data_IF_914100219678
#
_entry.id   IF_914100219678
#
_cell.length_a   1.000
_cell.length_b   1.000
_cell.length_c   1.000
_cell.angle_alpha   90.00
_cell.angle_beta   90.00
_cell.angle_gamma   90.00
#
_symmetry.space_group_name_H-M   'P 1'
#
loop_
_entity.id
_entity.type
_entity.pdbx_description
1 polymer ?
#
# COMPACT_ATOMS: atom_id res chain seq x y z
N UNK A 1 -9.99 44.30 8.01
CA UNK A 1 -11.18 43.72 7.59
C UNK A 1 -10.50 42.47 6.33
N UNK A 2 -10.52 41.54 7.21
CA UNK A 2 -10.25 40.21 5.52
C UNK A 2 -11.59 39.41 5.75
N UNK A 3 -11.81 39.52 4.80
CA UNK A 3 -12.95 38.59 4.23
C UNK A 3 -12.94 37.32 4.12
N UNK A 4 -13.28 36.31 5.26
CA UNK A 4 -13.37 34.77 5.40
C UNK A 4 -14.42 34.66 4.54
N UNK A 5 -13.97 34.05 3.26
CA UNK A 5 -14.62 33.47 1.96
C UNK A 5 -15.37 32.46 2.53
N UNK A 6 -16.10 31.25 2.81
CA UNK A 6 -16.34 30.09 3.13
C UNK A 6 -15.46 29.34 2.02
N UNK A 7 -14.80 28.41 2.35
CA UNK A 7 -14.90 26.95 1.39
C UNK A 7 -16.24 26.50 0.95
N UNK A 8 -16.41 26.42 -0.30
CA UNK A 8 -17.36 26.48 -0.71
C UNK A 8 -17.49 24.81 -1.00
N UNK A 9 -18.36 24.22 -0.26
CA UNK A 9 -18.68 23.08 -0.17
C UNK A 9 -19.32 22.29 -1.52
N UNK A 10 -18.63 22.16 -2.64
CA UNK A 10 -19.14 22.32 -4.13
C UNK A 10 -19.76 20.46 -4.07
N UNK A 11 -21.34 21.03 -4.52
CA UNK A 11 -22.29 20.12 -4.61
C UNK A 11 -21.90 19.12 -5.31
N UNK A 12 -21.94 17.92 -5.32
CA UNK A 12 -21.53 16.57 -5.32
C UNK A 12 -22.82 16.26 -6.44
N UNK A 13 -23.04 16.83 -7.45
CA UNK A 13 -23.74 17.10 -8.49
C UNK A 13 -23.22 15.49 -9.39
N UNK A 14 -23.19 14.41 -9.24
CA UNK A 14 -23.08 14.17 -10.63
C UNK A 14 -22.28 13.88 -12.12
N UNK A 15 -21.56 13.39 -11.70
CA UNK A 15 -19.78 13.12 -12.52
C UNK A 15 -20.05 11.61 -12.63
N UNK A 16 -21.09 11.21 -13.61
CA UNK A 16 -20.54 10.23 -14.67
C UNK A 16 -19.84 10.22 -15.65
N UNK A 17 -18.87 9.58 -15.53
CA UNK A 17 -17.81 8.92 -16.14
C UNK A 17 -17.79 7.89 -17.26
N UNK A 18 -18.07 8.14 -18.51
CA UNK A 18 -18.06 6.85 -19.53
C UNK A 18 -16.89 6.80 -20.28
N UNK A 19 -16.65 5.41 -20.01
CA UNK A 19 -14.91 4.82 -20.39
C UNK A 19 -15.25 3.73 -21.37
N UNK A 20 -16.61 4.16 -22.29
CA UNK A 20 -16.71 2.81 -23.07
C UNK A 20 -15.74 3.08 -24.70
N UNK A 21 -15.58 4.21 -25.14
CA UNK A 21 -14.73 4.99 -26.18
C UNK A 21 -12.97 3.69 -25.60
N UNK A 22 -12.27 4.40 -24.39
CA UNK A 22 -11.23 3.73 -24.13
C UNK A 22 -11.14 2.12 -24.19
N UNK A 23 -12.47 2.14 -23.64
CA UNK A 23 -12.57 0.48 -23.38
C UNK A 23 -12.81 -0.25 -24.86
N UNK A 24 -13.44 0.55 -25.83
CA UNK A 24 -13.04 -0.70 -27.24
C UNK A 24 -11.95 -0.35 -28.18
N UNK A 25 -10.93 0.86 -27.77
CA UNK A 25 -9.56 0.57 -27.91
C UNK A 25 -8.58 -0.27 -27.73
N UNK A 26 -8.95 -0.77 -26.46
CA UNK A 26 -7.88 -1.57 -25.78
C UNK A 26 -8.62 -2.82 -25.32
N UNK A 27 -9.88 -2.82 -24.80
CA UNK A 27 -10.16 -4.32 -24.93
C UNK A 27 -11.38 -4.92 -25.74
N UNK A 28 -12.35 -4.15 -25.58
CA UNK A 28 -13.69 -4.52 -26.73
C UNK A 28 -13.38 -5.21 -28.27
N UNK A 29 -14.35 -5.91 -28.81
CA UNK A 29 -13.78 -6.52 -29.97
C UNK A 29 -12.61 -7.09 -30.70
N UNK A 30 -11.60 -7.00 -29.39
CA UNK A 30 -10.35 -7.95 -29.42
C UNK A 30 -10.50 -9.06 -28.99
N UNK A 31 -9.64 -10.26 -29.57
CA UNK A 31 -9.46 -11.37 -29.26
C UNK A 31 -8.08 -11.84 -28.87
N UNK A 32 -8.15 -12.06 -27.13
CA UNK A 32 -7.08 -12.82 -26.71
C UNK A 32 -6.67 -14.20 -26.58
N UNK A 33 -5.25 -14.85 -27.25
CA UNK A 33 -5.06 -15.98 -26.87
C UNK A 33 -4.74 -16.48 -25.94
N UNK A 34 -4.34 -15.82 -25.21
CA UNK A 34 -4.11 -16.14 -23.70
C UNK A 34 -4.53 -15.31 -22.63
N UNK A 35 -4.89 -15.91 -21.36
CA UNK A 35 -4.83 -15.23 -20.43
C UNK A 35 -4.22 -13.53 -19.78
N UNK A 36 -2.48 -14.06 -20.24
CA UNK A 36 -1.52 -13.06 -19.77
C UNK A 36 -1.48 -12.02 -20.73
N UNK A 37 -2.01 -12.31 -22.01
CA UNK A 37 -2.30 -10.94 -23.33
C UNK A 37 -3.45 -10.28 -23.13
N UNK A 38 -4.89 -10.74 -22.27
CA UNK A 38 -5.70 -9.95 -22.02
C UNK A 38 -5.54 -9.37 -20.50
N UNK A 39 -4.35 -9.75 -19.65
CA UNK A 39 -4.22 -9.14 -18.08
C UNK A 39 -3.11 -7.90 -18.80
N UNK A 40 -2.13 -8.49 -19.53
CA UNK A 40 -1.98 -6.71 -20.19
C UNK A 40 -2.27 -5.63 -20.50
N UNK A 41 -3.22 -6.38 -21.26
CA UNK A 41 -4.37 -5.14 -22.11
C UNK A 41 -5.33 -4.69 -21.04
N UNK A 42 -5.85 -5.31 -20.05
CA UNK A 42 -6.85 -4.79 -18.82
C UNK A 42 -5.70 -3.55 -18.38
N UNK A 43 -4.19 -4.28 -18.00
CA UNK A 43 -3.34 -2.99 -17.17
C UNK A 43 -3.31 -2.05 -18.27
N UNK A 44 -3.28 -2.18 -19.32
CA UNK A 44 -3.05 -0.61 -20.01
C UNK A 44 -4.09 0.22 -19.74
N UNK A 45 -4.97 -0.87 -20.15
CA UNK A 45 -6.95 0.06 -19.95
C UNK A 45 -6.68 0.59 -18.22
N UNK A 46 -6.27 -0.12 -17.65
CA UNK A 46 -7.23 0.27 -16.19
C UNK A 46 -5.76 1.79 -16.05
N UNK A 47 -4.38 1.37 -16.39
CA UNK A 47 -3.65 2.72 -16.16
C UNK A 47 -3.92 3.93 -16.95
N UNK A 48 -4.36 3.64 -18.13
CA UNK A 48 -4.95 4.95 -19.19
C UNK A 48 -6.12 5.70 -18.37
N UNK A 49 -7.50 4.68 -18.12
CA UNK A 49 -8.71 5.04 -17.93
C UNK A 49 -8.68 5.52 -16.31
N UNK A 50 -7.67 5.66 -15.45
CA UNK A 50 -7.50 5.88 -13.97
C UNK A 50 -8.89 5.21 -13.64
N UNK A 51 -8.71 3.61 -14.20
CA UNK A 51 -9.76 2.72 -13.45
C UNK A 51 -8.83 1.36 -12.48
N UNK A 52 -9.36 0.82 -11.58
CA UNK A 52 -9.72 -0.50 -11.09
C UNK A 52 -10.55 -1.37 -11.08
N UNK A 53 -10.58 -2.62 -11.62
CA UNK A 53 -11.17 -3.37 -11.67
C UNK A 53 -10.40 -4.73 -11.22
N UNK A 54 -11.61 -5.44 -10.50
CA UNK A 54 -11.02 -6.68 -9.50
C UNK A 54 -11.93 -8.07 -10.11
N UNK A 55 -11.45 -8.99 -9.88
CA UNK A 55 -12.41 -10.42 -10.29
C UNK A 55 -13.33 -10.08 -8.81
N UNK A 56 -14.21 -10.64 -9.78
CA UNK A 56 -15.97 -10.55 -8.47
C UNK A 56 -16.24 -11.82 -8.98
N UNK A 57 -16.33 -12.84 -10.45
CA UNK A 57 -16.84 -14.23 -9.90
C UNK A 57 -15.83 -14.48 -11.16
N UNK A 58 -15.58 -15.74 -10.69
CA UNK A 58 -14.94 -16.64 -12.13
C UNK A 58 -15.10 -18.63 -11.84
N UNK A 59 -15.25 -19.23 -13.03
CA UNK A 59 -15.39 -20.16 -13.30
C UNK A 59 -13.72 -20.97 -13.64
N UNK A 60 -13.01 -21.85 -13.41
CA UNK A 60 -11.58 -22.25 -13.94
C UNK A 60 -11.85 -23.33 -14.54
N UNK A 61 -10.98 -23.99 -15.20
CA UNK A 61 -10.96 -24.89 -16.47
C UNK A 61 -10.03 -25.75 -16.02
N UNK A 62 -9.78 -27.38 -16.18
CA UNK A 62 -8.03 -27.77 -15.69
C UNK A 62 -7.95 -27.85 -17.40
N UNK A 63 -7.04 -26.81 -17.59
CA UNK A 63 -7.00 -26.68 -19.43
C UNK A 63 -5.08 -25.60 -19.09
N UNK A 64 -4.15 -26.52 -20.14
CA UNK A 64 -2.51 -26.18 -19.23
C UNK A 64 -2.77 -24.79 -20.41
N UNK A 65 -3.37 -24.44 -21.09
CA UNK A 65 -3.68 -23.17 -22.03
C UNK A 65 -4.18 -22.12 -21.57
N UNK A 66 -5.77 -22.55 -21.08
CA UNK A 66 -7.04 -21.75 -20.62
C UNK A 66 -7.03 -21.65 -19.34
N UNK A 67 -6.95 -20.52 -18.59
CA UNK A 67 -6.91 -20.51 -16.99
C UNK A 67 -8.67 -20.59 -16.66
N UNK A 68 -9.34 -19.79 -17.57
CA UNK A 68 -10.57 -19.49 -17.27
C UNK A 68 -12.25 -20.01 -17.96
N UNK A 69 -12.83 -20.77 -17.86
CA UNK A 69 -14.01 -20.72 -18.54
C UNK A 69 -15.23 -19.17 -18.41
N UNK A 70 -14.82 -18.37 -17.80
CA UNK A 70 -15.12 -16.80 -17.78
C UNK A 70 -15.05 -16.29 -16.37
N UNK A 71 -14.37 -15.00 -16.55
CA UNK A 71 -14.01 -14.01 -15.63
C UNK A 71 -15.29 -13.06 -15.61
N UNK A 72 -15.67 -12.29 -14.19
CA UNK A 72 -16.18 -11.02 -14.29
C UNK A 72 -16.00 -10.22 -13.29
N UNK A 73 -15.44 -8.96 -13.99
CA UNK A 73 -14.92 -8.05 -13.50
C UNK A 73 -15.75 -6.67 -12.81
N UNK A 74 -15.67 -6.41 -11.48
CA UNK A 74 -16.46 -5.12 -11.43
C UNK A 74 -15.12 -3.71 -10.80
N UNK A 75 -15.89 -2.42 -11.00
CA UNK A 75 -14.65 -1.51 -10.56
C UNK A 75 -14.64 -1.80 -9.22
N UNK A 76 -13.32 -1.39 -8.39
CA UNK A 76 -13.22 -1.76 -7.30
C UNK A 76 -14.38 -0.73 -6.21
N UNK A 77 -15.10 0.40 -6.65
CA UNK A 77 -15.75 0.96 -5.94
C UNK A 77 -17.29 0.18 -6.15
N UNK A 78 -17.30 -0.12 -7.13
CA UNK A 78 -18.64 -1.30 -7.01
C UNK A 78 -18.70 -2.54 -5.82
N UNK A 79 -17.68 -2.59 -5.69
CA UNK A 79 -17.48 -3.87 -4.53
C UNK A 79 -17.63 -3.23 -2.74
N UNK A 80 -18.56 -3.92 -2.62
CA UNK A 80 -19.24 -4.32 -1.20
C UNK A 80 -18.13 -5.20 -0.57
N UNK A 81 -17.43 -3.86 0.70
CA UNK A 81 -16.56 -4.77 1.24
C UNK A 81 -16.84 -4.85 3.04
N UNK A 82 -17.74 -5.60 2.90
CA UNK A 82 -18.50 -5.90 3.95
C UNK A 82 -18.00 -7.02 4.51
N UNK A 83 -17.14 -7.25 5.20
CA UNK A 83 -16.18 -7.80 6.24
C UNK A 83 -17.29 -8.88 6.62
N UNK A 84 -17.59 -9.63 6.97
CA UNK A 84 -18.34 -10.67 8.10
C UNK A 84 -17.75 -10.22 9.49
N UNK A 85 -17.94 -9.83 10.54
CA UNK A 85 -17.54 -10.02 12.15
C UNK A 85 -16.55 -9.02 12.68
N UNK A 86 -16.37 -7.73 11.71
CA UNK A 86 -15.71 -6.39 12.56
C UNK A 86 -16.60 -5.71 12.51
N UNK A 87 -16.92 -4.80 14.08
CA UNK A 87 -17.66 -3.25 13.70
C UNK A 87 -16.44 -2.58 13.76
N UNK A 88 -15.76 -2.37 12.92
CA UNK A 88 -14.89 -1.76 12.26
C UNK A 88 -15.53 0.30 12.77
N UNK A 89 -15.55 1.28 13.93
CA UNK A 89 -16.02 2.54 13.43
C UNK A 89 -16.02 2.84 11.71
N UNK A 90 -16.55 3.28 11.37
CA UNK A 90 -16.64 3.87 9.96
C UNK A 90 -15.85 5.08 9.69
N UNK A 91 -15.01 3.90 8.69
CA UNK A 91 -14.04 4.25 7.49
C UNK A 91 -14.79 4.85 6.22
N UNK A 92 -15.24 5.80 5.80
CA UNK A 92 -15.82 6.05 4.72
C UNK A 92 -15.53 4.99 3.48
N UNK A 93 -16.36 4.27 3.45
CA UNK A 93 -16.25 3.64 2.39
C UNK A 93 -16.08 3.89 1.14
N UNK A 94 -15.61 3.63 0.16
CA UNK A 94 -15.23 4.29 -0.83
C UNK A 94 -16.27 3.31 -1.87
N UNK A 95 -17.06 2.95 -1.23
CA UNK A 95 -17.44 2.44 -2.08
C UNK A 95 -18.98 2.69 -2.33
N UNK A 96 -19.21 3.50 -3.87
CA UNK A 96 -19.91 4.62 -4.32
C UNK A 96 -21.09 3.65 -4.68
N UNK A 97 -21.13 1.93 -4.95
CA UNK A 97 -21.79 1.29 -5.38
C UNK A 97 -22.16 1.22 -7.04
N UNK A 98 -20.43 1.46 -7.58
CA UNK A 98 -20.30 1.87 -9.33
C UNK A 98 -20.96 0.23 -9.99
N UNK A 99 -21.45 0.89 -10.72
CA UNK A 99 -22.27 -0.40 -11.71
C UNK A 99 -21.51 -1.06 -12.82
N UNK A 100 -20.50 -0.36 -12.87
CA UNK A 100 -19.50 -0.67 -13.87
C UNK A 100 -19.20 -2.11 -13.45
N UNK A 101 -18.57 -2.30 -14.86
CA UNK A 101 -18.40 -4.02 -14.60
C UNK A 101 -18.21 -4.53 -16.37
N UNK A 102 -17.81 -5.89 -16.28
CA UNK A 102 -17.28 -6.71 -17.82
C UNK A 102 -17.34 -7.78 -17.47
N UNK A 103 -17.86 -8.90 -18.55
CA UNK A 103 -17.52 -10.41 -18.23
C UNK A 103 -16.26 -10.75 -19.82
N UNK A 104 -15.55 -11.65 -19.26
CA UNK A 104 -14.59 -12.08 -20.00
C UNK A 104 -15.52 -13.50 -20.22
N UNK A 105 -15.06 -14.40 -21.26
CA UNK A 105 -15.28 -15.85 -21.46
C UNK A 105 -14.68 -16.24 -22.70
N UNK A 106 -14.11 -17.70 -22.26
CA UNK A 106 -13.78 -18.32 -23.49
C UNK A 106 -14.52 -18.76 -24.38
N UNK A 107 -14.51 -18.59 -25.28
CA UNK A 107 -14.78 -19.16 -26.69
C UNK A 107 -13.72 -19.81 -27.27
N UNK A 108 -14.36 -21.09 -27.42
CA UNK A 108 -13.29 -22.03 -28.19
C UNK A 108 -11.85 -21.88 -27.78
N UNK A 109 -11.35 -21.14 -28.33
CA UNK A 109 -9.71 -20.72 -27.72
C UNK A 109 -9.59 -19.64 -28.06
N UNK A 110 -10.43 -18.80 -27.25
CA UNK A 110 -9.88 -17.25 -27.16
C UNK A 110 -11.00 -16.92 -26.20
N UNK A 111 -10.36 -15.64 -25.11
CA UNK A 111 -10.83 -14.89 -24.73
C UNK A 111 -11.86 -14.11 -25.36
N UNK A 112 -12.90 -13.51 -24.94
CA UNK A 112 -13.36 -12.42 -25.52
C UNK A 112 -14.72 -11.81 -24.33
N UNK A 113 -14.94 -10.34 -24.62
CA UNK A 113 -15.59 -9.58 -23.88
C UNK A 113 -17.59 -10.05 -24.07
N UNK A 114 -18.41 -10.99 -23.56
CA UNK A 114 -19.49 -11.45 -23.50
C UNK A 114 -20.48 -10.24 -23.02
N UNK A 115 -20.11 -9.65 -22.27
CA UNK A 115 -20.85 -7.85 -21.96
C UNK A 115 -20.13 -7.23 -20.85
N UNK A 116 -20.61 -5.71 -20.71
CA UNK A 116 -20.16 -5.01 -20.34
C UNK A 116 -21.02 -3.54 -20.25
N UNK A 117 -20.22 -3.01 -18.99
CA UNK A 117 -20.76 -1.69 -18.40
C UNK A 117 -20.02 -0.46 -17.96
N UNK A 118 -19.53 0.30 -19.08
CA UNK A 118 -18.05 1.21 -18.71
C UNK A 118 -18.83 2.83 -18.14
N UNK A 119 -19.82 2.66 -17.83
CA UNK A 119 -19.99 3.84 -17.24
C UNK A 119 -20.37 3.84 -15.58
N UNK A 120 -19.14 4.96 -15.34
CA UNK A 120 -18.84 5.00 -13.57
C UNK A 120 -19.52 6.48 -13.10
N UNK A 121 -19.96 5.72 -11.53
CA UNK A 121 -20.64 7.60 -10.97
C UNK A 121 -20.10 8.09 -10.25
N UNK A 122 -18.44 7.91 -10.72
CA UNK A 122 -17.41 7.96 -9.53
C UNK A 122 -16.45 9.21 -11.00
N UNK A 123 -15.39 9.84 -10.39
CA UNK A 123 -14.46 10.52 -11.20
C UNK A 123 -13.81 8.86 -11.72
N UNK A 124 -12.85 9.26 -12.61
CA UNK A 124 -11.85 8.24 -13.25
C UNK A 124 -10.76 9.33 -13.04
N UNK A 125 -9.72 9.78 -12.58
CA UNK A 125 -8.87 10.34 -12.48
C UNK A 125 -7.41 10.33 -11.96
N UNK A 126 -6.32 10.31 -11.63
CA UNK A 126 -5.83 9.94 -11.07
C UNK A 126 -5.33 10.63 -9.61
N UNK A 127 -5.91 12.07 -9.39
CA UNK A 127 -6.34 12.69 -8.35
C UNK A 127 -7.31 12.14 -7.26
N UNK A 128 -8.65 11.24 -8.03
CA UNK A 128 -9.32 10.36 -7.37
C UNK A 128 -9.02 9.29 -7.07
N UNK A 129 -8.08 8.39 -7.94
CA UNK A 129 -7.50 7.24 -7.44
C UNK A 129 -6.33 6.77 -6.87
N UNK A 130 -5.38 8.08 -6.20
CA UNK A 130 -4.43 8.64 -5.45
C UNK A 130 -5.11 7.51 -4.51
N UNK A 131 -5.14 7.98 -3.73
CA UNK A 131 -5.83 7.00 -2.39
C UNK A 131 -6.19 5.73 -2.72
N UNK A 132 -6.22 5.30 -3.64
CA UNK A 132 -6.73 3.75 -3.79
C UNK A 132 -5.41 2.84 -3.14
N UNK A 133 -5.43 1.62 -2.08
CA UNK A 133 -4.06 1.39 -2.02
C UNK A 133 -3.57 0.46 -3.10
N UNK A 134 -4.62 0.36 -4.29
CA UNK A 134 -3.72 -0.19 -5.66
C UNK A 134 -2.79 0.24 -6.63
N UNK A 135 -3.40 1.86 -6.50
CA UNK A 135 -2.27 2.40 -7.06
C UNK A 135 -1.09 3.31 -6.17
N UNK A 136 -1.46 3.17 -4.79
CA UNK A 136 -0.39 3.49 -4.17
C UNK A 136 0.93 1.98 -4.59
N UNK A 137 0.25 0.85 -4.58
CA UNK A 137 0.54 -0.30 -4.31
C UNK A 137 2.17 -0.09 -5.04
N UNK A 138 3.36 -0.28 -4.28
CA UNK A 138 5.06 -0.15 -4.60
C UNK A 138 4.96 -1.77 -5.48
N UNK A 139 5.71 -2.05 -7.25
CA UNK A 139 5.86 -3.10 -7.43
C UNK A 139 7.05 -3.85 -6.44
N UNK A 140 7.30 -5.20 -7.61
CA UNK A 140 8.63 -5.88 -6.17
C UNK A 140 9.18 -5.29 -6.57
N UNK A 141 10.05 -5.09 -7.75
CA UNK A 141 11.28 -4.45 -8.10
C UNK A 141 11.26 -2.69 -7.77
N UNK A 142 10.10 -1.77 -7.31
CA UNK A 142 10.28 -0.90 -6.50
C UNK A 142 10.41 -0.86 -4.85
N UNK A 143 10.16 -1.87 -3.86
CA UNK A 143 10.31 -2.55 -3.11
C UNK A 143 11.25 -2.74 -2.84
N UNK A 144 11.85 -3.59 -3.69
CA UNK A 144 13.50 -4.03 -3.12
C UNK A 144 14.23 -2.92 -3.31
N UNK A 145 13.94 -2.01 -4.09
CA UNK A 145 14.62 -0.69 -4.55
C UNK A 145 14.83 0.14 -2.96
N UNK A 146 13.52 0.58 -2.57
CA UNK A 146 13.61 1.19 -1.43
C UNK A 146 13.99 0.37 0.22
N UNK A 147 13.76 -0.90 -0.18
CA UNK A 147 14.31 -1.32 1.53
C UNK A 147 15.70 -1.16 1.68
N UNK A 148 16.83 -0.40 1.20
CA UNK A 148 17.93 -0.18 2.00
C UNK A 148 17.28 1.36 2.81
N UNK A 149 16.12 2.44 2.14
CA UNK A 149 15.90 3.08 2.92
C UNK A 149 14.73 2.78 4.10
N UNK A 150 13.96 1.79 3.78
CA UNK A 150 13.55 1.42 4.95
C UNK A 150 13.95 0.88 5.85
N UNK A 151 15.30 -0.08 5.79
CA UNK A 151 16.03 -0.25 7.16
C UNK A 151 16.74 1.07 7.63
N UNK A 152 17.77 2.04 7.21
CA UNK A 152 18.10 3.06 7.65
C UNK A 152 16.96 4.10 8.37
N UNK A 153 17.39 4.47 9.37
CA UNK A 153 16.69 5.05 10.11
C UNK A 153 16.01 6.57 9.36
N UNK A 154 15.90 6.55 7.90
CA UNK A 154 14.71 7.49 7.77
C UNK A 154 13.36 8.22 8.23
N UNK A 155 13.37 9.29 8.18
CA UNK A 155 11.77 9.28 8.35
C UNK A 155 10.99 9.81 7.65
N UNK A 156 9.50 8.90 7.81
CA UNK A 156 8.67 8.17 7.00
C UNK A 156 8.35 9.14 5.82
N UNK A 157 8.47 10.44 6.15
CA UNK A 157 8.57 11.41 5.15
C UNK A 157 9.59 11.77 4.01
N UNK A 158 10.99 11.59 4.07
CA UNK A 158 11.78 11.49 3.54
C UNK A 158 11.26 10.39 2.52
N UNK A 159 11.07 8.81 2.97
CA UNK A 159 10.76 7.29 2.02
C UNK A 159 9.26 7.87 1.30
N UNK A 160 8.66 9.01 1.87
CA UNK A 160 7.31 9.49 1.24
C UNK A 160 7.83 10.14 -0.41
N UNK A 161 8.53 11.17 0.21
CA UNK A 161 8.95 11.89 -1.32
C UNK A 161 10.16 11.32 -1.78
N UNK A 162 10.86 10.56 -1.16
CA UNK A 162 11.46 9.56 -2.38
C UNK A 162 10.88 8.90 -3.22
N UNK A 163 9.51 8.12 -2.80
CA UNK A 163 8.66 7.31 -3.39
C UNK A 163 7.80 7.76 -4.58
N UNK A 164 7.51 9.18 -3.95
CA UNK A 164 6.92 10.41 -4.94
C UNK A 164 7.71 10.89 -5.99
N UNK A 165 8.58 11.35 -6.06
CA UNK A 165 9.91 11.94 -6.82
C UNK A 165 10.26 10.75 -8.38
N UNK A 166 10.74 9.76 -7.21
CA UNK A 166 11.11 8.34 -8.38
C UNK A 166 10.22 7.72 -9.00
N UNK A 167 8.75 7.67 -8.46
CA UNK A 167 8.05 6.57 -9.13
C UNK A 167 6.49 7.31 -9.03
N UNK A 168 6.58 8.34 -8.77
CA UNK A 168 5.47 8.94 -8.88
C UNK A 168 4.14 8.26 -8.26
N UNK A 169 3.93 7.88 -7.58
CA UNK A 169 3.21 7.08 -6.21
C UNK A 169 2.91 7.86 -5.26
N UNK A 170 1.56 7.84 -5.09
CA UNK A 170 1.66 8.89 -3.31
C UNK A 170 1.21 8.01 -2.18
N UNK A 171 1.89 6.98 -1.72
CA UNK A 171 2.04 6.53 -0.80
C UNK A 171 1.69 7.26 0.88
N UNK A 172 1.24 6.68 1.56
CA UNK A 172 0.29 7.54 2.90
C UNK A 172 2.02 6.84 4.22
N UNK A 173 1.86 7.52 5.36
CA UNK A 173 2.82 7.20 6.42
C UNK A 173 1.96 6.02 7.07
N UNK A 174 1.19 5.06 6.60
CA UNK A 174 0.52 3.79 7.07
C UNK A 174 0.84 2.82 6.36
N UNK A 175 1.15 2.94 4.95
CA UNK A 175 1.81 2.30 4.00
C UNK A 175 3.56 2.44 4.40
N UNK A 176 4.16 3.46 4.42
CA UNK A 176 4.99 3.08 5.37
C UNK A 176 5.92 2.40 6.43
N UNK A 177 4.81 2.60 7.50
CA UNK A 177 4.94 1.75 8.64
C UNK A 177 4.52 0.68 8.47
N UNK A 178 3.79 0.31 7.35
CA UNK A 178 3.48 -1.27 7.05
C UNK A 178 4.82 -2.21 6.41
N UNK A 179 5.09 -1.32 5.44
CA UNK A 179 6.95 -1.84 4.94
C UNK A 179 7.74 -1.71 5.94
N UNK A 180 7.77 -0.66 6.95
CA UNK A 180 9.16 -1.27 7.55
C UNK A 180 9.23 -2.30 9.05
N UNK A 181 7.94 -2.32 9.10
CA UNK A 181 7.45 -3.57 9.81
C UNK A 181 7.67 -4.85 8.75
N UNK A 182 7.49 -4.57 7.97
CA UNK A 182 7.91 -5.51 7.08
C UNK A 182 8.96 -6.42 6.55
N UNK A 183 9.78 -5.25 6.33
CA UNK A 183 11.09 -5.47 6.66
C UNK A 183 11.81 -6.18 8.13
N UNK A 184 11.26 -5.52 8.79
CA UNK A 184 11.90 -5.90 10.99
C UNK A 184 11.24 -7.05 11.01
N UNK A 185 10.49 -7.84 10.22
CA UNK A 185 9.78 -9.16 10.49
C UNK A 185 11.13 -10.63 10.87
N UNK A 186 12.15 -10.22 10.24
CA UNK A 186 13.55 -10.79 10.95
C UNK A 186 13.84 -10.52 11.85
N UNK A 187 13.51 -9.80 12.59
CA UNK A 187 13.67 -9.84 14.05
C UNK A 187 12.14 -10.09 14.85
N UNK A 188 12.59 -11.66 15.60
CA UNK A 188 12.24 -12.11 16.08
C UNK A 188 12.31 -12.84 17.38
N UNK A 189 14.04 -12.26 17.65
CA UNK A 189 14.28 -12.59 18.92
C UNK A 189 14.99 -11.92 19.99
N UNK A 190 15.62 -12.22 21.00
CA UNK A 190 16.48 -10.67 21.83
C UNK A 190 17.69 -11.02 20.88
N UNK A 191 18.46 -12.03 20.11
CA UNK A 191 19.49 -12.20 19.59
C UNK A 191 19.05 -11.12 18.31
N UNK A 192 18.97 -11.50 17.66
CA UNK A 192 18.08 -10.74 16.26
C UNK A 192 18.13 -9.18 16.39
N UNK A 193 17.54 -8.59 17.99
CA UNK A 193 17.07 -7.45 18.20
C UNK A 193 18.88 -7.01 18.71
N UNK A 194 19.57 -7.50 19.55
CA UNK A 194 20.93 -7.19 19.81
C UNK A 194 21.95 -7.45 18.84
N UNK A 195 22.05 -7.87 17.45
CA UNK A 195 22.61 -7.77 16.86
C UNK A 195 22.47 -6.47 15.93
N UNK A 196 21.04 -6.11 15.83
CA UNK A 196 20.38 -4.83 14.56
C UNK A 196 21.17 -3.85 15.43
N UNK A 197 20.92 -3.91 17.10
CA UNK A 197 21.40 -2.60 18.08
C UNK A 197 23.05 -2.88 17.50
N UNK A 198 23.61 -3.75 17.54
CA UNK A 198 25.27 -3.72 17.74
C UNK A 198 25.85 -3.35 15.90
N UNK A 199 24.61 -3.57 14.96
CA UNK A 199 24.90 -2.83 13.58
C UNK A 199 24.77 -1.39 13.30
N UNK A 200 24.16 -0.79 14.60
CA UNK A 200 23.91 0.65 14.30
C UNK A 200 25.09 1.50 15.22
N UNK A 201 25.43 1.16 16.42
CA UNK A 201 25.96 1.45 17.30
C UNK A 201 26.63 0.96 18.47
N UNK A 202 27.16 1.37 19.40
CA UNK A 202 27.47 0.28 20.62
C UNK A 202 26.08 0.17 21.55
N UNK A 203 26.31 -1.32 22.06
CA UNK A 203 25.03 -2.08 22.72
C UNK A 203 26.46 -2.50 23.60
N UNK A 204 25.56 -2.36 25.05
CA UNK A 204 26.16 -2.80 26.37
C UNK A 204 25.27 -3.38 27.03
N UNK A 205 25.69 -4.51 27.24
CA UNK A 205 24.84 -5.73 28.09
C UNK A 205 25.12 -6.00 29.43
N UNK A 206 23.98 -5.24 30.56
CA UNK A 206 24.41 -5.40 31.55
C UNK A 206 24.04 -6.71 32.68
N UNK A 207 24.45 -8.12 33.55
CA UNK A 207 23.62 -8.97 34.17
C UNK A 207 23.24 -8.92 35.52
N UNK A 208 22.38 -9.43 35.63
CA UNK A 208 22.58 -9.63 37.36
C UNK A 208 23.72 -10.35 38.36
N UNK A 209 23.85 -10.16 39.35
CA UNK A 209 25.53 -10.58 40.36
C UNK A 209 24.58 -12.04 41.18
N UNK A 210 23.64 -11.94 40.67
CA UNK A 210 22.92 -13.23 41.83
C UNK A 210 22.84 -14.66 40.99
N UNK A 211 23.94 -15.45 41.70
CA UNK A 211 24.19 -16.12 41.06
C UNK A 211 23.16 -17.77 40.35
N UNK A 212 22.08 -17.26 40.83
CA UNK A 212 21.07 -18.46 39.85
C UNK A 212 19.99 -18.28 38.67
N UNK A 213 20.31 -16.63 38.57
CA UNK A 213 19.80 -16.32 36.82
C UNK A 213 20.62 -15.08 36.45
N UNK A 214 21.08 -15.53 35.14
CA UNK A 214 21.82 -14.85 34.28
C UNK A 214 21.22 -13.76 33.82
N UNK A 215 20.09 -13.24 34.55
CA UNK A 215 19.07 -12.27 34.24
C UNK A 215 19.81 -10.51 33.37
N UNK A 216 19.82 -10.16 32.15
CA UNK A 216 20.05 -8.97 31.81
C UNK A 216 19.38 -8.26 32.84
N UNK A 217 19.91 -7.56 33.37
CA UNK A 217 18.79 -6.29 33.53
C UNK A 217 18.92 -5.22 33.04
N UNK A 218 20.44 -4.57 32.41
CA UNK A 218 20.12 -3.04 31.61
C UNK A 218 20.61 -3.32 30.64
N UNK A 219 20.14 -2.67 29.47
CA UNK A 219 20.77 -2.04 28.13
C UNK A 219 21.61 -0.80 27.75
N UNK A 220 22.83 -0.53 27.44
CA UNK A 220 23.06 0.69 26.92
C UNK A 220 23.13 0.92 25.69
N UNK A 221 22.62 1.67 25.09
CA UNK A 221 22.72 1.94 23.44
C UNK A 221 22.82 3.36 22.70
N UNK A 222 23.74 3.54 22.52
CA UNK A 222 24.21 4.97 21.30
C UNK A 222 24.47 4.52 20.27
N UNK A 223 23.81 5.40 19.57
CA UNK A 223 24.12 4.96 17.93
C UNK A 223 25.60 5.60 17.31
N UNK A 224 26.40 5.35 16.68
CA UNK A 224 27.36 6.14 15.88
C UNK A 224 27.32 7.92 15.70
N UNK A 225 26.27 8.26 15.18
CA UNK A 225 26.07 9.34 15.20
C UNK A 225 25.90 10.01 16.48
N UNK A 226 25.12 9.72 17.55
CA UNK A 226 25.38 10.41 18.84
C UNK A 226 26.96 10.23 19.49
N UNK A 227 26.88 9.26 19.41
CA UNK A 227 28.83 9.33 19.90
C UNK A 227 29.64 10.31 19.90
N UNK A 228 29.75 10.47 18.09
CA UNK A 228 30.44 11.15 17.89
C UNK A 228 29.22 13.16 17.81
N UNK A 229 28.27 12.95 17.93
CA UNK A 229 27.62 14.92 18.60
C UNK A 229 28.35 14.89 19.84
N UNK A 230 28.04 14.02 20.77
CA UNK A 230 28.97 13.87 22.36
C UNK A 230 30.21 14.17 22.01
N UNK A 231 31.32 13.20 21.08
CA UNK A 231 32.69 14.01 21.14
C UNK A 231 32.69 14.97 20.77
N UNK A 232 32.25 15.78 19.61
CA UNK A 232 32.25 17.38 19.10
C UNK A 232 31.36 18.28 20.25
N UNK A 233 30.49 17.67 21.20
CA UNK A 233 29.49 18.92 22.02
C UNK A 233 29.14 18.03 23.50
N UNK A 234 30.54 17.63 24.27
CA UNK A 234 30.51 16.81 25.98
C UNK A 234 29.47 17.52 26.51
N UNK A 235 29.46 19.04 26.56
CA UNK A 235 28.32 19.46 27.94
C UNK A 235 26.75 19.80 27.20
N UNK A 236 26.42 18.98 25.81
CA UNK A 236 25.39 19.29 25.64
C UNK A 236 24.96 17.62 25.95
N UNK A 237 24.81 17.30 26.98
CA UNK A 237 24.56 15.50 27.69
C UNK A 237 22.59 16.20 27.93
N UNK A 238 22.25 15.28 26.66
CA UNK A 238 20.82 14.84 26.39
C UNK A 238 20.71 13.92 26.80
N UNK A 239 19.70 13.84 28.14
CA UNK A 239 19.44 13.17 29.15
C UNK A 239 17.81 13.22 28.92
N UNK A 240 16.88 12.83 27.53
CA UNK A 240 15.89 12.55 27.64
C UNK A 240 14.95 11.07 28.76
N UNK A 241 14.78 11.94 29.76
CA UNK A 241 14.22 10.90 30.84
C UNK A 241 12.63 10.67 30.51
N UNK A 242 11.99 10.20 29.63
CA UNK A 242 10.77 9.82 29.71
C UNK A 242 10.48 8.91 30.66
N UNK A 243 10.07 9.80 31.37
CA UNK A 243 9.36 9.36 32.49
C UNK A 243 8.05 9.52 32.82
N UNK A 244 7.05 8.04 32.26
CA UNK A 244 5.84 8.38 32.43
C UNK A 244 4.75 8.21 31.10
N UNK A 245 5.58 7.71 29.70
CA UNK A 245 4.50 7.88 28.99
C UNK A 245 3.85 6.47 28.30
N UNK A 246 4.31 5.52 29.65
CA UNK A 246 3.12 4.20 29.45
C UNK A 246 2.32 4.30 30.62
N UNK A 247 1.55 5.55 30.40
CA UNK A 247 0.12 4.71 31.43
C UNK A 247 -0.83 4.51 29.98
N UNK A 248 -1.38 3.19 30.06
CA UNK A 248 -2.26 2.67 29.11
C UNK A 248 -3.65 3.12 29.35
N UNK A 249 -4.26 4.21 28.53
CA UNK A 249 -5.76 3.84 28.77
C UNK A 249 -6.34 3.40 27.30
#
# INVERSE_FOLDING_TARGET
MSTNRPLQVVNSSDRSTDLSGIFAEYILGKRFFSWDEFEKSLAEFQKLSCTHYVHNCSKTIPDDRFKYAYVGFKCTFGVNRTRPGLKLKNKSSKCCNCSSSFRVVLHYSEYIIASHNMVHNHPCSRVYMQNDPWYRRLTVEEKENIEPLLQQSHSSDEIIMHVKEKYHKDITRIDVKNMKAAVNKGISSRRDIFEFLKSRGKLMEYYSDEPIRNSLTRICFATYEQMELYKQFPEVVGIDSTYNTNKGK
#
